data_IF_082506039769
#
_entry.id   IF_082506039769
#
_cell.length_a   1.000
_cell.length_b   1.000
_cell.length_c   1.000
_cell.angle_alpha   90.00
_cell.angle_beta   90.00
_cell.angle_gamma   90.00
#
_symmetry.space_group_name_H-M   'P 1'
#
loop_
_entity.id
_entity.type
_entity.pdbx_description
1 polymer ?
#
# COMPACT_ATOMS: atom_id res chain seq x y z
N UNK A 1 22.34 9.85 -22.65
CA UNK A 1 21.52 8.65 -23.07
C UNK A 1 20.52 8.04 -21.49
N UNK A 2 21.28 8.21 -20.40
CA UNK A 2 20.14 7.38 -19.52
C UNK A 2 18.70 8.43 -18.99
N UNK A 3 19.01 9.70 -18.85
CA UNK A 3 17.58 10.02 -18.70
C UNK A 3 16.42 9.40 -19.71
N UNK A 4 16.49 8.62 -20.91
CA UNK A 4 15.21 7.68 -21.42
C UNK A 4 15.34 6.85 -20.31
N UNK A 5 16.40 6.01 -19.87
CA UNK A 5 16.37 4.49 -19.79
C UNK A 5 15.91 4.62 -18.43
N UNK A 6 16.43 6.07 -17.69
CA UNK A 6 15.61 5.85 -16.61
C UNK A 6 14.11 6.16 -16.48
N UNK A 7 13.64 6.88 -17.11
CA UNK A 7 11.96 6.97 -17.28
C UNK A 7 11.49 6.02 -17.57
N UNK A 8 12.18 5.23 -18.52
CA UNK A 8 11.35 4.10 -19.19
C UNK A 8 10.94 3.25 -18.25
N UNK A 9 12.94 3.10 -16.85
CA UNK A 9 12.16 1.89 -16.20
C UNK A 9 11.44 2.47 -15.06
N UNK A 10 11.67 3.70 -14.58
CA UNK A 10 10.40 3.88 -13.67
C UNK A 10 9.27 4.16 -14.09
N UNK A 11 8.70 3.98 -14.84
CA UNK A 11 7.13 4.02 -15.43
C UNK A 11 6.62 2.80 -15.83
N UNK A 12 7.69 1.70 -16.62
CA UNK A 12 7.39 0.46 -16.16
C UNK A 12 7.28 -0.08 -14.96
N UNK A 13 8.04 -0.05 -13.55
CA UNK A 13 8.01 -0.18 -12.35
C UNK A 13 7.00 0.46 -11.64
N UNK A 14 6.48 1.79 -11.55
CA UNK A 14 5.82 2.15 -11.29
C UNK A 14 4.64 2.97 -11.96
N UNK A 15 4.66 2.67 -12.87
CA UNK A 15 3.30 3.46 -13.61
C UNK A 15 1.94 2.42 -13.49
N UNK A 16 1.59 1.57 -13.05
CA UNK A 16 0.55 1.33 -13.08
C UNK A 16 -0.29 1.51 -11.91
N UNK A 17 1.36 1.57 -10.48
CA UNK A 17 0.91 1.93 -8.92
C UNK A 17 0.16 3.10 -9.05
N UNK A 18 0.94 3.84 -9.44
CA UNK A 18 0.65 5.33 -9.48
C UNK A 18 -0.37 5.67 -10.13
N UNK A 19 -0.91 5.04 -11.28
CA UNK A 19 -2.66 5.09 -11.70
C UNK A 19 -3.52 4.78 -10.84
N UNK A 20 -3.30 3.50 -10.32
CA UNK A 20 -4.25 2.63 -9.41
C UNK A 20 -4.06 3.91 -7.95
N UNK A 21 -3.49 5.37 -7.65
CA UNK A 21 -2.86 5.71 -6.73
C UNK A 21 -4.09 6.86 -6.91
N UNK A 22 -3.32 7.57 -8.56
CA UNK A 22 -4.42 9.20 -8.43
C UNK A 22 -5.93 8.85 -8.83
N UNK A 23 -5.98 7.31 -9.57
CA UNK A 23 -7.66 6.98 -9.84
C UNK A 23 -8.41 6.84 -8.56
N UNK A 24 -7.82 6.30 -7.34
CA UNK A 24 -8.60 5.42 -6.69
C UNK A 24 -8.21 6.01 -5.15
N UNK A 25 -7.19 6.19 -4.81
CA UNK A 25 -6.94 6.61 -3.52
C UNK A 25 -6.77 7.73 -3.03
N UNK A 26 -6.17 8.41 -4.04
CA UNK A 26 -6.01 10.44 -3.83
C UNK A 26 -7.67 10.76 -3.70
N UNK A 27 -8.46 10.72 -4.02
CA UNK A 27 -9.79 11.43 -3.80
C UNK A 27 -10.39 11.04 -2.67
N UNK A 28 -10.34 10.24 -1.44
CA UNK A 28 -10.54 10.18 -0.34
C UNK A 28 -9.54 9.85 0.44
N UNK A 29 -9.42 10.81 1.35
CA UNK A 29 -8.32 10.74 2.35
C UNK A 29 -8.43 9.75 3.67
N UNK A 30 -8.82 8.93 3.79
CA UNK A 30 -9.41 7.86 4.33
C UNK A 30 -8.17 6.48 3.67
N UNK A 31 -8.77 6.76 2.58
CA UNK A 31 -8.28 5.62 1.73
C UNK A 31 -6.61 5.66 1.45
N UNK A 32 -5.97 7.16 1.62
CA UNK A 32 -4.73 7.74 2.08
C UNK A 32 -4.33 7.04 3.29
N UNK A 33 -4.90 7.20 4.34
CA UNK A 33 -4.15 6.95 5.93
C UNK A 33 -4.19 5.30 5.75
N UNK A 34 -5.13 4.52 5.46
CA UNK A 34 -5.48 2.89 5.26
C UNK A 34 -4.31 2.33 4.04
N UNK A 35 -3.83 2.82 3.36
CA UNK A 35 -2.40 2.61 2.76
C UNK A 35 -0.86 2.98 2.95
N UNK A 36 -0.75 4.25 3.82
CA UNK A 36 0.32 4.42 4.28
C UNK A 36 0.47 3.55 5.81
N UNK A 37 -1.12 3.32 6.65
CA UNK A 37 -1.09 2.36 7.34
C UNK A 37 0.02 1.20 7.30
N UNK A 38 -0.63 0.44 6.09
CA UNK A 38 -0.49 -0.95 5.41
C UNK A 38 1.08 -1.03 5.34
N UNK A 39 1.69 0.65 4.81
CA UNK A 39 3.27 0.53 4.24
C UNK A 39 4.02 0.25 5.40
N UNK A 40 3.51 0.62 6.27
CA UNK A 40 4.48 0.59 7.63
C UNK A 40 4.46 -0.53 8.19
N UNK A 41 3.30 -1.27 8.07
CA UNK A 41 2.81 -2.25 8.62
C UNK A 41 3.84 -3.37 7.66
N UNK A 42 4.11 -3.65 6.35
CA UNK A 42 4.90 -4.46 4.98
C UNK A 42 6.22 -3.94 5.82
N UNK A 43 7.26 -2.60 5.84
CA UNK A 43 7.89 -2.33 6.46
C UNK A 43 8.61 -2.72 8.31
N UNK A 44 7.82 -3.20 8.83
CA UNK A 44 8.00 -3.46 10.06
C UNK A 44 8.09 -5.18 9.93
N UNK A 45 7.19 -5.84 9.04
CA UNK A 45 7.30 -6.83 8.82
C UNK A 45 8.78 -7.24 7.88
N UNK A 46 9.63 -6.59 7.09
CA UNK A 46 10.93 -6.77 6.57
C UNK A 46 11.73 -6.08 7.40
N UNK A 47 11.86 -5.50 8.19
CA UNK A 47 12.36 -5.34 9.47
C UNK A 47 12.88 -6.18 10.57
N UNK A 48 11.29 -6.88 10.91
CA UNK A 48 11.67 -8.34 11.48
C UNK A 48 12.31 -9.09 11.04
N UNK A 49 12.15 -9.22 9.67
CA UNK A 49 12.51 -10.77 8.77
C UNK A 49 14.04 -9.95 8.53
N UNK A 50 14.63 -9.05 8.27
CA UNK A 50 15.98 -8.78 8.20
C UNK A 50 16.68 -9.33 9.72
N UNK A 51 15.87 -8.81 10.53
CA UNK A 51 16.86 -8.86 12.30
C UNK A 51 17.04 -10.54 11.97
N UNK A 52 15.83 -11.48 11.87
CA UNK A 52 16.11 -13.06 12.01
C UNK A 52 17.13 -12.96 10.84
N UNK A 53 17.06 -12.57 9.87
CA UNK A 53 18.37 -13.17 8.83
C UNK A 53 19.79 -12.75 9.34
N UNK A 54 19.63 -11.15 9.87
CA UNK A 54 20.74 -10.89 10.49
C UNK A 54 21.50 -12.16 11.63
N UNK A 55 20.67 -12.41 12.43
CA UNK A 55 21.08 -13.52 13.54
C UNK A 55 21.53 -14.66 12.66
N UNK A 56 20.75 -15.28 11.99
CA UNK A 56 21.16 -16.40 11.36
C UNK A 56 22.90 -16.20 10.57
N UNK A 57 23.18 -14.88 9.86
CA UNK A 57 24.12 -15.04 9.12
C UNK A 57 24.82 -14.84 10.09
N UNK A 58 24.76 -14.29 11.41
CA UNK A 58 26.11 -14.18 12.21
C UNK A 58 26.62 -15.44 12.88
N UNK A 59 25.29 -16.49 13.30
CA UNK A 59 25.60 -17.26 13.95
C UNK A 59 26.19 -18.74 12.79
N UNK A 60 25.76 -18.29 11.70
CA UNK A 60 26.23 -19.10 10.80
C UNK A 60 27.75 -19.02 10.23
N UNK A 61 28.62 -20.11 9.88
CA UNK A 61 30.13 -20.06 9.38
C UNK A 61 30.15 -19.21 8.02
N UNK A 62 30.27 -18.08 7.58
CA UNK A 62 30.40 -17.88 6.33
C UNK A 62 31.26 -18.38 5.38
N UNK A 63 32.30 -18.94 5.39
CA UNK A 63 32.80 -19.89 4.48
C UNK A 63 32.47 -20.86 4.01
N UNK A 64 31.14 -20.83 3.50
CA UNK A 64 30.41 -21.90 2.68
C UNK A 64 29.37 -21.33 2.38
N UNK A 65 29.79 -20.73 0.61
CA UNK A 65 28.93 -20.29 -0.26
C UNK A 65 27.24 -21.08 -0.19
N UNK A 66 27.72 -22.04 -0.54
CA UNK A 66 25.96 -23.00 -0.46
C UNK A 66 25.18 -22.75 0.64
N UNK A 67 25.80 -22.38 1.86
CA UNK A 67 25.22 -22.87 2.78
C UNK A 67 25.09 -21.15 3.08
N UNK A 68 25.26 -20.19 2.58
CA UNK A 68 24.44 -18.49 2.32
C UNK A 68 23.85 -18.59 1.33
N UNK A 69 23.85 -19.35 0.37
CA UNK A 69 22.57 -19.38 -0.43
C UNK A 69 21.46 -20.09 -0.10
N UNK A 70 21.93 -20.91 0.54
CA UNK A 70 20.53 -21.46 1.47
C UNK A 70 19.52 -20.30 2.71
N UNK A 71 20.01 -19.76 3.18
CA UNK A 71 20.16 -19.13 4.14
C UNK A 71 19.83 -17.81 3.62
N UNK A 72 19.73 -17.06 2.58
CA UNK A 72 19.40 -16.24 1.46
C UNK A 72 17.73 -16.63 1.15
N UNK A 73 17.28 -18.07 0.63
CA UNK A 73 16.33 -18.68 0.41
C UNK A 73 15.54 -18.49 1.67
N UNK A 74 16.32 -19.01 2.83
CA UNK A 74 15.54 -18.97 3.80
C UNK A 74 14.90 -17.78 4.56
N UNK A 75 15.77 -16.70 4.70
CA UNK A 75 15.67 -15.80 4.97
C UNK A 75 14.52 -14.71 4.04
N UNK A 76 14.75 -15.22 2.27
CA UNK A 76 13.08 -14.40 1.66
C UNK A 76 11.88 -15.53 2.36
N UNK A 77 12.01 -16.99 2.67
CA UNK A 77 10.88 -17.38 2.62
C UNK A 77 10.26 -16.95 3.91
N UNK A 78 10.71 -16.76 4.52
CA UNK A 78 10.53 -16.39 6.68
C UNK A 78 10.10 -14.61 6.11
N UNK A 79 10.33 -13.51 5.20
CA UNK A 79 10.02 -12.47 5.16
C UNK A 79 8.75 -12.76 4.13
N UNK A 80 8.40 -13.50 3.74
CA UNK A 80 6.84 -13.90 2.57
C UNK A 80 6.19 -13.97 3.78
N UNK A 81 6.59 -15.43 4.94
CA UNK A 81 5.32 -15.45 5.87
C UNK A 81 4.93 -14.57 6.92
N UNK A 82 6.34 -13.75 7.17
CA UNK A 82 5.69 -12.69 8.17
C UNK A 82 4.87 -11.56 7.37
N UNK A 83 5.22 -11.37 5.92
CA UNK A 83 4.28 -10.60 5.52
C UNK A 83 3.00 -10.67 5.52
N UNK A 84 2.68 -12.37 5.32
CA UNK A 84 1.49 -12.46 5.21
C UNK A 84 0.43 -12.67 6.70
N UNK A 85 1.78 -12.88 7.80
CA UNK A 85 1.31 -12.58 9.17
C UNK A 85 0.78 -11.04 9.55
N UNK A 86 1.53 -10.15 8.45
CA UNK A 86 1.19 -8.86 8.78
C UNK A 86 0.15 -8.17 8.21
N UNK A 87 0.02 -8.84 7.87
CA UNK A 87 -1.35 -8.55 6.20
C UNK A 87 -2.78 -8.93 6.94
N UNK A 88 -2.47 -10.40 7.44
CA UNK A 88 -3.50 -10.62 8.34
C UNK A 88 -3.74 -9.76 9.69
N UNK A 89 -3.09 -9.34 10.51
CA UNK A 89 -2.44 -8.62 11.62
C UNK A 89 -3.80 -7.31 11.22
N UNK A 90 -3.06 -6.58 9.65
CA UNK A 90 -3.81 -5.50 9.07
C UNK A 90 -4.92 -5.45 9.02
N UNK A 91 -5.48 -6.78 8.51
CA UNK A 91 -6.90 -7.09 8.24
C UNK A 91 -7.89 -7.58 9.55
N UNK A 92 -6.99 -7.41 10.79
CA UNK A 92 -7.84 -7.59 11.77
C UNK A 92 -8.01 -6.18 12.55
N UNK A 93 -7.13 -5.31 12.22
CA UNK A 93 -7.03 -3.78 12.45
C UNK A 93 -7.97 -3.12 11.54
N UNK A 94 -8.01 -3.37 10.42
CA UNK A 94 -9.21 -3.26 9.66
C UNK A 94 -10.49 -2.80 9.82
N UNK A 95 -10.77 -4.28 10.32
CA UNK A 95 -12.21 -4.67 10.87
C UNK A 95 -12.70 -4.38 12.03
N UNK A 96 -11.10 -3.62 13.03
CA UNK A 96 -11.71 -3.26 14.12
C UNK A 96 -12.19 -1.63 14.21
N UNK A 97 -11.41 -0.94 12.84
CA UNK A 97 -11.68 0.18 12.33
C UNK A 97 -13.29 0.25 12.14
N UNK A 98 -14.24 0.11 12.15
CA UNK A 98 -15.57 0.51 11.92
C UNK A 98 -16.10 1.18 12.89
N UNK A 99 -15.26 0.76 14.54
CA UNK A 99 -16.29 1.54 15.62
C UNK A 99 -15.30 3.16 15.59
N UNK A 100 -14.20 3.10 15.07
CA UNK A 100 -13.35 4.60 14.96
C UNK A 100 -14.15 5.02 13.64
N UNK A 101 -14.68 4.78 12.60
CA UNK A 101 -15.40 5.08 11.57
C UNK A 101 -16.99 5.61 11.92
N UNK A 102 -17.33 5.33 12.67
CA UNK A 102 -18.74 6.13 13.43
C UNK A 102 -18.06 7.33 13.98
N UNK A 103 -17.08 7.52 14.77
CA UNK A 103 -16.85 9.01 14.97
C UNK A 103 -16.72 9.97 14.20
N UNK A 104 -15.74 9.77 12.90
CA UNK A 104 -15.25 10.66 12.25
C UNK A 104 -16.74 10.65 11.33
N UNK A 105 -17.20 10.25 10.89
CA UNK A 105 -18.76 10.56 10.08
C UNK A 105 -19.68 11.13 11.17
N UNK A 106 -19.55 11.25 12.40
CA UNK A 106 -20.30 12.32 13.19
C UNK A 106 -19.70 13.51 13.80
N UNK A 107 -18.39 13.85 13.19
CA UNK A 107 -17.78 14.82 13.44
C UNK A 107 -17.95 15.85 11.54
N UNK A 108 -17.68 14.98 10.75
CA UNK A 108 -17.82 15.46 9.22
C UNK A 108 -19.44 16.08 9.83
N UNK A 109 -20.87 15.51 10.26
CA UNK A 109 -21.62 16.23 10.15
C UNK A 109 -21.77 17.39 10.93
N UNK A 110 -21.24 17.53 12.19
CA UNK A 110 -20.66 18.63 12.61
C UNK A 110 -20.57 19.77 12.27
N UNK A 111 -19.34 19.71 11.56
CA UNK A 111 -18.60 21.19 10.48
C UNK A 111 -19.87 21.42 9.14
N UNK A 112 -20.53 20.69 8.61
CA UNK A 112 -21.64 20.74 7.48
C UNK A 112 -22.87 20.63 8.36
N UNK A 113 -24.00 21.28 9.11
CA UNK A 113 -24.80 21.34 9.61
C UNK A 113 -25.92 21.59 8.74
N UNK A 114 -25.37 22.13 7.65
CA UNK A 114 -26.49 22.34 6.65
C UNK A 114 -26.54 21.71 5.28
N UNK A 115 -27.67 20.59 5.03
CA UNK A 115 -27.37 19.12 4.10
C UNK A 115 -26.60 19.60 3.03
N UNK A 116 -25.96 18.28 2.48
CA UNK A 116 -24.89 18.40 1.24
C UNK A 116 -26.25 18.96 0.38
N UNK A 117 -25.70 20.04 -0.94
CA UNK A 117 -26.82 20.16 -1.98
C UNK A 117 -26.75 18.65 -3.06
N UNK A 118 -27.57 17.70 -2.94
CA UNK A 118 -27.67 16.77 -4.14
C UNK A 118 -26.86 16.68 -5.37
N UNK A 119 -26.56 18.01 -6.10
CA UNK A 119 -25.48 18.42 -7.00
C UNK A 119 -23.82 18.44 -6.63
N UNK A 120 -23.96 17.93 -5.75
CA UNK A 120 -22.07 17.76 -4.87
C UNK A 120 -21.67 16.13 -4.61
N UNK A 121 -22.61 15.50 -4.36
CA UNK A 121 -22.34 14.01 -4.15
C UNK A 121 -22.23 13.29 -5.48
N UNK A 122 -22.57 13.78 -6.81
CA UNK A 122 -22.10 13.28 -7.83
C UNK A 122 -20.54 13.28 -8.46
N UNK A 123 -19.82 14.45 -7.54
CA UNK A 123 -18.25 15.24 -7.99
C UNK A 123 -17.21 13.93 -8.22
N UNK A 124 -17.56 12.78 -7.45
CA UNK A 124 -16.74 12.04 -7.26
C UNK A 124 -16.89 10.51 -8.13
N UNK A 125 -18.16 10.48 -8.66
CA UNK A 125 -18.99 9.42 -9.85
C UNK A 125 -18.16 10.17 -11.11
N UNK A 126 -18.86 11.54 -11.56
CA UNK A 126 -18.51 11.78 -12.82
C UNK A 126 -16.91 12.14 -13.07
N UNK A 127 -16.22 12.20 -12.73
CA UNK A 127 -14.56 12.07 -12.86
C UNK A 127 -13.96 10.49 -14.03
N UNK A 128 -14.61 9.56 -13.34
CA UNK A 128 -14.35 8.25 -14.01
C UNK A 128 -15.16 7.56 -15.11
N UNK A 129 -16.25 8.59 -15.33
CA UNK A 129 -17.15 8.03 -16.71
C UNK A 129 -16.94 9.01 -17.97
N UNK A 130 -16.06 10.30 -17.19
CA UNK A 130 -15.32 10.97 -18.27
C UNK A 130 -14.37 10.60 -18.68
N UNK A 131 -12.94 9.67 -17.83
CA UNK A 131 -11.85 9.47 -18.51
C UNK A 131 -12.07 7.83 -19.54
N UNK A 132 -13.31 7.47 -19.20
CA UNK A 132 -13.81 5.88 -20.10
C UNK A 132 -14.13 6.39 -21.23
N UNK A 133 -14.79 7.06 -21.24
CA UNK A 133 -15.49 7.83 -22.54
C UNK A 133 -14.62 8.65 -23.53
N UNK A 134 -13.51 9.26 -22.75
CA UNK A 134 -12.24 9.91 -23.93
C UNK A 134 -11.80 9.13 -24.72
N UNK A 135 -11.73 7.47 -23.92
CA UNK A 135 -10.38 6.51 -24.38
C UNK A 135 -11.26 5.98 -25.55
N UNK A 136 -12.59 6.02 -25.60
CA UNK A 136 -13.43 5.47 -26.88
C UNK A 136 -13.58 5.79 -28.07
N UNK A 137 -13.18 6.95 -28.18
CA UNK A 137 -13.07 8.13 -29.37
C UNK A 137 -11.67 8.35 -30.07
N UNK A 138 -10.40 7.44 -29.84
CA UNK A 138 -9.44 7.86 -30.41
C UNK A 138 -9.18 5.96 -30.88
#
# INVERSE_FOLDING_TARGET
MGAAVFFGCTFVAFGPAFSLFLVTVAGDPLRVIILVAGAFFWLVSLLLASVVWFILVHVTDQSDARLQYGLLIFGAAVSVLLQEVFRFAYYKLLNFWPVFRHHQWRLFRYQHPGGCPRSRCGWYSWRFTLLLLNLRHF
#
